data_IF_728515039243
#
_entry.id   IF_728515039243
#
_cell.length_a   1.000
_cell.length_b   1.000
_cell.length_c   1.000
_cell.angle_alpha   90.00
_cell.angle_beta   90.00
_cell.angle_gamma   90.00
#
_symmetry.space_group_name_H-M   'P 1'
#
loop_
_entity.id
_entity.type
_entity.pdbx_description
1 polymer ?
#
# COMPACT_ATOMS: atom_id res chain seq x y z
N UNK A 1 -77.37 -1.73 -32.35
CA UNK A 1 -78.30 -2.15 -31.51
C UNK A 1 -78.04 -1.81 -30.41
N UNK A 2 -79.62 -0.27 -30.01
CA UNK A 2 -78.70 0.67 -29.24
C UNK A 2 -80.50 0.59 -28.35
N UNK A 3 -80.08 1.43 -27.17
CA UNK A 3 -81.14 1.81 -25.82
C UNK A 3 -80.02 1.26 -25.15
N UNK A 4 -80.04 2.20 -23.93
CA UNK A 4 -80.98 2.78 -22.65
C UNK A 4 -80.17 4.27 -22.31
N UNK A 5 -80.69 5.55 -22.47
CA UNK A 5 -80.70 6.76 -21.99
C UNK A 5 -82.08 7.09 -21.24
N UNK A 6 -82.16 7.62 -20.15
CA UNK A 6 -82.28 8.93 -19.88
C UNK A 6 -81.28 9.57 -18.61
N UNK A 7 -81.54 11.06 -17.77
CA UNK A 7 -82.34 12.36 -18.63
C UNK A 7 -82.11 13.50 -18.41
N UNK A 8 -82.14 14.66 -18.89
CA UNK A 8 -82.37 15.78 -17.92
C UNK A 8 -81.22 16.47 -16.98
N UNK A 9 -81.25 17.90 -17.05
CA UNK A 9 -81.93 19.14 -17.70
C UNK A 9 -81.11 20.17 -16.64
N UNK A 10 -81.22 21.21 -16.56
CA UNK A 10 -81.97 22.25 -17.54
C UNK A 10 -81.13 23.33 -17.65
N UNK A 11 -81.88 24.62 -18.59
CA UNK A 11 -81.08 25.90 -19.18
C UNK A 11 -81.07 26.92 -18.72
N UNK A 12 -80.26 27.99 -19.32
CA UNK A 12 -81.06 29.17 -19.45
C UNK A 12 -80.16 30.05 -21.09
N UNK A 13 -81.37 29.95 -21.77
CA UNK A 13 -81.08 30.64 -22.94
C UNK A 13 -80.72 32.30 -22.63
N UNK A 14 -80.00 33.05 -23.72
CA UNK A 14 -80.71 34.32 -23.77
C UNK A 14 -80.16 35.00 -24.80
N UNK A 15 -80.77 35.20 -26.19
CA UNK A 15 -80.21 35.94 -27.26
C UNK A 15 -79.58 37.05 -27.23
N UNK A 16 -78.74 37.26 -28.23
CA UNK A 16 -78.23 38.90 -28.52
C UNK A 16 -78.97 39.80 -28.42
N UNK A 17 -79.25 40.54 -27.96
CA UNK A 17 -80.00 41.93 -28.36
C UNK A 17 -79.01 43.14 -28.60
N UNK A 18 -79.19 43.64 -29.86
CA UNK A 18 -78.42 44.68 -30.77
C UNK A 18 -79.13 45.59 -30.94
N UNK A 19 -78.99 46.56 -30.35
CA UNK A 19 -79.55 47.72 -30.69
C UNK A 19 -79.52 48.95 -29.48
N UNK A 20 -78.81 49.95 -29.82
CA UNK A 20 -79.11 51.63 -29.91
C UNK A 20 -79.94 52.34 -28.87
N UNK A 21 -78.34 53.08 -28.03
CA UNK A 21 -79.02 54.30 -27.84
C UNK A 21 -78.61 54.81 -26.56
N UNK A 22 -77.66 55.18 -25.52
CA UNK A 22 -77.40 56.33 -25.19
C UNK A 22 -75.91 56.28 -24.63
N UNK A 23 -75.75 58.06 -24.73
CA UNK A 23 -74.27 58.22 -24.73
C UNK A 23 -73.77 58.35 -23.32
N UNK A 24 -73.07 56.80 -23.35
CA UNK A 24 -71.84 56.43 -21.85
C UNK A 24 -71.30 55.92 -22.47
N UNK A 25 -69.62 56.31 -22.31
CA UNK A 25 -68.69 55.06 -22.92
C UNK A 25 -68.81 53.57 -22.15
N UNK A 26 -69.56 52.69 -22.46
CA UNK A 26 -69.31 51.41 -22.12
C UNK A 26 -67.88 51.06 -21.93
N UNK A 27 -67.15 51.54 -20.65
CA UNK A 27 -66.22 50.51 -20.45
C UNK A 27 -66.12 49.26 -20.76
N UNK A 28 -65.50 49.02 -21.49
CA UNK A 28 -65.22 47.57 -22.25
C UNK A 28 -64.20 47.15 -20.93
N UNK A 29 -64.61 45.95 -20.08
CA UNK A 29 -64.08 45.23 -19.51
C UNK A 29 -62.76 44.39 -20.41
N UNK A 30 -61.70 44.82 -20.16
CA UNK A 30 -60.78 44.26 -20.61
C UNK A 30 -60.72 43.02 -20.21
N UNK A 31 -60.52 41.70 -20.71
CA UNK A 31 -59.70 40.92 -19.70
C UNK A 31 -58.36 40.76 -19.65
N UNK A 32 -58.03 40.68 -17.87
CA UNK A 32 -56.96 40.81 -17.87
C UNK A 32 -55.58 40.08 -18.59
N UNK A 33 -54.67 40.85 -18.79
CA UNK A 33 -53.82 39.99 -19.41
C UNK A 33 -52.73 38.65 -18.81
N UNK A 34 -52.91 37.61 -19.20
CA UNK A 34 -51.95 36.44 -18.16
C UNK A 34 -51.23 36.99 -17.81
N UNK A 35 -50.50 37.17 -16.31
CA UNK A 35 -49.68 37.48 -16.56
C UNK A 35 -48.17 36.99 -16.72
N UNK A 36 -46.96 37.17 -17.10
CA UNK A 36 -45.95 36.25 -17.85
C UNK A 36 -45.39 35.81 -16.06
N UNK A 37 -46.02 34.16 -16.18
CA UNK A 37 -45.19 33.37 -15.48
C UNK A 37 -43.83 33.16 -15.74
N UNK A 38 -42.71 33.98 -14.82
CA UNK A 38 -41.38 34.11 -14.74
C UNK A 38 -41.03 32.70 -14.59
N UNK A 39 -40.46 31.96 -15.59
CA UNK A 39 -40.19 30.88 -16.14
C UNK A 39 -38.99 30.58 -14.56
N UNK A 40 -39.77 29.72 -13.76
CA UNK A 40 -38.23 29.87 -13.00
C UNK A 40 -37.38 28.99 -12.85
N UNK A 41 -35.89 29.86 -12.55
CA UNK A 41 -34.65 29.18 -12.91
C UNK A 41 -34.54 28.22 -12.18
N UNK A 42 -35.23 27.34 -11.14
CA UNK A 42 -35.18 26.81 -10.26
C UNK A 42 -35.19 25.30 -10.99
N UNK A 43 -35.51 24.97 -11.95
CA UNK A 43 -35.32 23.52 -12.27
C UNK A 43 -34.10 23.01 -12.85
N UNK A 44 -33.28 24.16 -13.54
CA UNK A 44 -31.87 24.15 -13.47
C UNK A 44 -31.04 24.00 -12.37
N UNK A 45 -31.28 25.21 -11.68
CA UNK A 45 -30.62 25.15 -10.15
C UNK A 45 -30.78 24.02 -9.82
N UNK A 46 -32.00 23.19 -9.54
CA UNK A 46 -32.03 21.83 -9.01
C UNK A 46 -31.49 20.72 -9.41
N UNK A 47 -31.70 20.53 -10.69
CA UNK A 47 -30.62 19.79 -11.41
C UNK A 47 -29.31 19.58 -11.54
N UNK A 48 -28.73 21.07 -11.67
CA UNK A 48 -27.44 21.14 -11.49
C UNK A 48 -26.69 20.52 -9.50
N UNK A 49 -27.73 21.41 -8.98
CA UNK A 49 -27.66 20.85 -7.43
C UNK A 49 -27.99 19.13 -6.86
N UNK A 50 -28.74 18.72 -7.54
CA UNK A 50 -28.60 17.55 -7.59
C UNK A 50 -28.01 16.44 -8.59
N UNK A 51 -27.25 16.61 -9.37
CA UNK A 51 -26.47 16.08 -10.56
C UNK A 51 -24.86 16.41 -9.25
N UNK A 52 -24.66 17.46 -8.93
CA UNK A 52 -23.63 18.08 -7.61
C UNK A 52 -23.64 16.62 -6.51
N UNK A 53 -24.81 16.55 -5.85
CA UNK A 53 -25.07 15.54 -5.02
C UNK A 53 -24.84 14.70 -5.32
N UNK A 54 -25.27 14.17 -6.44
CA UNK A 54 -25.07 12.68 -7.21
C UNK A 54 -23.59 12.58 -6.90
N UNK A 55 -23.02 13.75 -7.84
CA UNK A 55 -21.07 13.35 -7.89
C UNK A 55 -21.00 13.36 -6.53
N UNK A 56 -21.04 14.36 -5.56
CA UNK A 56 -20.54 14.16 -4.64
C UNK A 56 -20.70 12.65 -3.57
N UNK A 57 -21.94 12.44 -3.51
CA UNK A 57 -22.30 11.52 -2.98
C UNK A 57 -21.64 9.98 -3.48
N UNK A 58 -21.08 10.14 -4.44
CA UNK A 58 -20.95 8.71 -5.17
C UNK A 58 -19.04 8.75 -5.15
N UNK A 59 -18.62 10.07 -5.00
CA UNK A 59 -17.18 10.44 -4.24
C UNK A 59 -16.59 10.09 -3.36
N UNK A 60 -18.06 9.95 -2.00
CA UNK A 60 -18.41 9.90 -0.45
C UNK A 60 -18.12 8.85 -0.18
N UNK A 61 -18.73 8.12 -1.22
CA UNK A 61 -18.95 6.96 -1.52
C UNK A 61 -17.76 5.97 -1.53
N UNK A 62 -16.90 6.32 -2.53
CA UNK A 62 -15.42 6.11 -2.52
C UNK A 62 -14.85 6.64 -1.47
N UNK A 63 -14.91 7.55 -0.95
CA UNK A 63 -14.15 8.26 0.84
C UNK A 63 -14.67 6.67 1.81
N UNK A 64 -15.98 6.73 1.94
CA UNK A 64 -16.08 6.01 3.29
C UNK A 64 -15.84 4.72 3.23
N UNK A 65 -15.95 4.24 1.53
CA UNK A 65 -15.40 2.83 1.33
C UNK A 65 -13.97 2.66 1.43
N UNK A 66 -12.97 4.08 1.03
CA UNK A 66 -11.39 3.47 1.30
C UNK A 66 -11.61 4.00 3.15
N UNK A 67 -12.61 4.52 3.74
CA UNK A 67 -12.49 4.72 4.82
C UNK A 67 -12.97 3.41 6.13
N UNK A 68 -13.74 2.97 5.45
CA UNK A 68 -14.01 1.72 5.64
C UNK A 68 -12.54 0.72 5.63
N UNK A 69 -11.60 0.54 4.96
CA UNK A 69 -10.22 0.01 5.20
C UNK A 69 -9.43 1.12 5.65
N UNK A 70 -9.31 1.24 6.83
CA UNK A 70 -8.25 2.31 7.44
C UNK A 70 -6.62 1.43 7.62
N UNK A 71 -6.41 0.39 7.47
CA UNK A 71 -5.33 -0.38 7.43
C UNK A 71 -4.67 0.24 5.69
N UNK A 72 -5.44 -0.07 4.55
CA UNK A 72 -4.95 -0.17 3.27
C UNK A 72 -5.08 1.58 3.38
N UNK A 73 -5.53 2.60 3.53
CA UNK A 73 -4.84 4.42 3.72
C UNK A 73 -4.14 4.06 4.11
N UNK A 74 -3.25 3.70 5.12
CA UNK A 74 -2.22 4.45 5.98
C UNK A 74 -1.42 3.72 5.01
N UNK A 75 -1.10 2.10 4.90
CA UNK A 75 -0.26 1.23 3.47
C UNK A 75 -0.22 2.54 2.44
N UNK A 76 -1.13 2.46 1.58
CA UNK A 76 -1.18 3.56 0.50
C UNK A 76 -0.33 5.15 0.52
N UNK A 77 -0.94 5.67 1.22
CA UNK A 77 0.05 6.94 2.24
C UNK A 77 1.11 7.10 2.66
N UNK A 78 1.38 6.17 3.16
CA UNK A 78 3.20 5.65 3.74
C UNK A 78 3.81 4.87 2.61
N UNK A 79 3.67 4.31 2.08
CA UNK A 79 3.97 4.10 0.65
C UNK A 79 4.26 5.35 -0.42
N UNK A 80 3.09 5.89 -0.59
CA UNK A 80 3.78 7.09 -1.58
C UNK A 80 4.43 8.08 -1.16
N UNK A 81 4.59 8.34 0.20
CA UNK A 81 5.22 9.54 0.66
C UNK A 81 6.77 8.58 0.47
N UNK A 82 7.13 7.46 1.10
CA UNK A 82 8.51 6.87 0.80
C UNK A 82 8.64 7.12 -1.05
N UNK A 83 7.56 6.60 -1.35
CA UNK A 83 8.35 6.76 -3.14
C UNK A 83 7.97 8.38 -3.26
N UNK A 84 7.78 8.94 -2.69
CA UNK A 84 8.29 10.53 -3.05
C UNK A 84 9.30 10.93 -2.46
N UNK A 85 10.28 10.53 -1.24
CA UNK A 85 11.00 10.61 -1.18
C UNK A 85 12.09 10.45 -1.69
N UNK A 86 11.86 9.27 -2.16
CA UNK A 86 12.89 8.12 -2.78
C UNK A 86 12.68 8.31 -4.27
N UNK A 87 12.02 9.13 -5.05
CA UNK A 87 11.95 9.79 -6.34
C UNK A 87 12.82 10.84 -6.33
N UNK A 88 12.28 11.76 -5.55
CA UNK A 88 13.22 13.27 -5.17
C UNK A 88 14.67 12.80 -4.95
N UNK A 89 15.20 12.17 -4.29
CA UNK A 89 16.22 11.66 -3.87
C UNK A 89 17.09 11.04 -4.69
N UNK A 90 16.89 10.13 -5.51
CA UNK A 90 17.46 9.29 -6.18
C UNK A 90 17.17 9.28 -8.13
N UNK A 91 15.92 10.25 -8.09
CA UNK A 91 15.31 10.15 -9.25
C UNK A 91 13.80 9.25 -9.54
N UNK A 92 12.91 9.85 -10.29
CA UNK A 92 11.60 8.87 -10.44
C UNK A 92 11.75 7.41 -10.83
N UNK A 93 12.11 7.08 -11.53
CA UNK A 93 11.70 6.07 -12.32
C UNK A 93 12.68 4.62 -11.16
N UNK A 94 13.79 5.46 -10.41
CA UNK A 94 14.49 4.53 -9.34
C UNK A 94 13.69 4.35 -8.56
N UNK A 95 13.76 5.78 -7.86
CA UNK A 95 12.85 5.68 -6.43
C UNK A 95 11.76 5.30 -6.22
N UNK A 96 10.60 5.12 -7.33
CA UNK A 96 9.48 4.51 -7.19
C UNK A 96 9.70 2.84 -7.72
N UNK A 97 11.09 2.71 -8.14
CA UNK A 97 10.99 0.95 -8.55
C UNK A 97 12.20 0.39 -6.77
N UNK A 98 12.61 1.40 -6.38
CA UNK A 98 12.79 0.66 -5.19
C UNK A 98 11.47 0.06 -4.02
N UNK A 99 10.56 1.32 -4.16
CA UNK A 99 9.48 1.31 -3.20
C UNK A 99 8.83 -0.46 -4.01
N UNK A 100 8.39 -0.65 -5.15
CA UNK A 100 8.20 -1.56 -5.90
C UNK A 100 9.00 -2.81 -4.88
N UNK A 101 10.61 -3.03 -5.71
CA UNK A 101 11.12 -4.03 -4.46
C UNK A 101 10.90 -4.27 -2.99
N UNK A 102 10.85 -2.98 -2.21
CA UNK A 102 10.61 -3.34 -1.05
C UNK A 102 8.91 -3.45 -0.70
N UNK A 103 8.23 -3.28 -1.82
CA UNK A 103 6.80 -3.94 -1.39
C UNK A 103 6.77 -5.28 -1.63
N UNK A 104 7.25 -5.33 -2.73
CA UNK A 104 7.53 -6.93 -3.15
C UNK A 104 7.96 -7.92 -2.23
N UNK A 105 9.21 -7.72 -1.40
CA UNK A 105 10.22 -8.28 -0.68
C UNK A 105 8.68 -8.24 1.02
N UNK A 106 8.01 -7.13 1.15
CA UNK A 106 7.22 -6.94 2.00
C UNK A 106 5.66 -8.65 2.05
N UNK A 107 5.59 -8.25 0.44
CA UNK A 107 4.39 -9.18 0.13
C UNK A 107 5.07 -10.80 0.80
N UNK A 108 6.16 -11.22 0.31
CA UNK A 108 6.85 -12.39 0.66
C UNK A 108 6.43 -12.72 2.37
N UNK A 109 6.80 -11.87 3.29
CA UNK A 109 6.61 -12.48 4.38
C UNK A 109 4.79 -12.98 4.67
N UNK A 110 3.87 -11.25 3.95
CA UNK A 110 2.58 -11.85 3.65
C UNK A 110 2.00 -12.84 3.18
N UNK A 111 2.47 -12.84 2.52
CA UNK A 111 2.09 -14.57 1.76
C UNK A 111 2.51 -15.89 2.74
N UNK A 112 3.68 -16.06 3.08
CA UNK A 112 3.92 -16.94 3.93
C UNK A 112 3.18 -17.12 5.22
N UNK A 113 2.86 -15.66 5.98
CA UNK A 113 2.30 -15.71 6.77
C UNK A 113 0.99 -16.38 6.83
N UNK A 114 0.34 -15.55 5.79
CA UNK A 114 -1.72 -15.85 5.31
C UNK A 114 -1.14 -17.44 5.15
N UNK A 115 -0.66 -18.40 4.35
CA UNK A 115 -0.27 -19.62 4.15
C UNK A 115 -0.37 -20.76 5.29
N UNK A 116 0.57 -20.05 6.50
CA UNK A 116 0.46 -20.73 7.28
C UNK A 116 -0.84 -20.42 8.49
N UNK A 117 -2.17 -19.42 7.76
CA UNK A 117 -3.30 -19.05 9.12
C UNK A 117 -3.42 -18.05 9.64
N UNK A 118 -2.08 -17.61 9.30
CA UNK A 118 -2.00 -16.23 10.74
C UNK A 118 -2.22 -14.84 10.37
N UNK A 119 -3.17 -14.15 10.94
CA UNK A 119 -4.08 -12.55 10.71
C UNK A 119 -2.81 -11.93 10.28
N UNK A 120 -2.40 -11.50 9.33
CA UNK A 120 -1.40 -10.48 9.19
C UNK A 120 -2.11 -9.22 8.72
N UNK A 121 -1.66 -8.03 8.84
CA UNK A 121 -2.86 -6.73 8.02
C UNK A 121 -1.87 -6.47 7.19
N UNK A 122 -1.56 -5.70 6.14
CA UNK A 122 -1.01 -4.55 5.51
C UNK A 122 0.09 -4.12 5.74
N UNK A 123 1.41 -3.97 4.88
CA UNK A 123 2.67 -3.41 5.64
C UNK A 123 2.72 -2.12 5.41
N UNK A 124 3.30 -1.19 6.46
CA UNK A 124 3.08 0.40 6.39
C UNK A 124 4.66 0.61 5.81
N UNK A 125 4.98 1.54 5.40
CA UNK A 125 6.27 1.08 4.75
C UNK A 125 6.64 2.67 5.88
N UNK A 126 7.96 2.81 6.31
CA UNK A 126 9.22 3.49 7.36
C UNK A 126 9.95 4.03 6.13
N UNK A 127 10.03 5.55 5.74
CA UNK A 127 11.55 5.55 4.91
C UNK A 127 12.58 5.76 5.39
N UNK A 128 13.40 4.95 5.01
CA UNK A 128 15.26 4.58 5.23
C UNK A 128 14.83 3.56 6.77
N UNK A 129 14.06 2.84 7.07
CA UNK A 129 14.08 2.56 8.20
C UNK A 129 12.99 0.90 7.31
N UNK A 130 12.59 0.64 6.34
CA UNK A 130 11.84 -0.65 5.38
C UNK A 130 10.27 -0.17 5.70
N UNK A 131 9.89 -1.81 6.49
CA UNK A 131 8.47 -1.58 6.50
C UNK A 131 8.28 -2.51 7.73
N UNK A 132 6.63 -1.88 8.12
CA UNK A 132 6.21 -2.75 9.77
C UNK A 132 5.03 -3.47 9.25
N UNK A 133 4.82 -4.47 9.52
CA UNK A 133 3.87 -5.13 9.20
C UNK A 133 3.06 -5.55 10.71
N UNK A 134 2.02 -5.13 11.32
CA UNK A 134 1.68 -5.37 12.35
C UNK A 134 0.94 -6.62 12.76
N UNK A 135 0.83 -7.61 13.46
CA UNK A 135 0.77 -8.98 13.54
C UNK A 135 -0.32 -8.84 14.47
N UNK A 136 -1.35 -9.62 14.18
CA UNK A 136 -2.94 -9.65 15.10
C UNK A 136 -2.84 -10.85 16.55
N UNK A 137 -1.92 -11.90 15.78
CA UNK A 137 -1.17 -13.09 16.42
C UNK A 137 0.41 -13.27 15.97
N UNK A 138 0.73 -13.47 16.90
CA UNK A 138 2.58 -13.47 17.21
C UNK A 138 2.43 -14.95 16.58
N UNK A 139 3.97 -15.67 16.03
CA UNK A 139 3.85 -16.70 15.33
C UNK A 139 4.22 -18.14 16.80
N UNK A 140 3.41 -18.95 16.61
CA UNK A 140 3.50 -19.84 17.70
C UNK A 140 4.87 -20.50 18.28
N UNK A 141 6.03 -20.68 17.35
CA UNK A 141 7.02 -21.59 17.74
C UNK A 141 8.10 -20.53 16.98
N UNK A 142 9.08 -20.34 16.95
CA UNK A 142 10.37 -19.88 16.34
C UNK A 142 10.61 -20.42 15.06
N UNK A 143 10.30 -21.80 14.52
CA UNK A 143 9.90 -22.58 13.27
C UNK A 143 9.07 -21.46 11.84
N UNK A 144 7.81 -21.11 13.07
CA UNK A 144 6.88 -20.22 12.02
C UNK A 144 7.16 -19.13 11.82
N UNK A 145 8.04 -18.73 13.06
CA UNK A 145 8.48 -16.96 12.61
C UNK A 145 10.02 -16.83 11.40
N UNK A 146 10.90 -17.97 11.71
CA UNK A 146 11.98 -18.25 10.74
C UNK A 146 11.59 -18.41 8.93
N UNK A 147 10.02 -19.53 9.32
CA UNK A 147 9.96 -19.37 7.91
C UNK A 147 9.23 -18.57 7.26
N UNK A 148 8.26 -17.91 8.24
CA UNK A 148 8.04 -16.64 7.37
C UNK A 148 8.90 -15.44 7.61
N UNK A 149 9.86 -15.06 7.83
CA UNK A 149 11.08 -14.89 7.64
C UNK A 149 11.90 -14.61 6.69
N UNK A 150 12.09 -16.13 5.95
CA UNK A 150 12.50 -16.20 4.85
C UNK A 150 11.78 -15.43 3.25
N UNK A 151 10.49 -15.86 4.15
CA UNK A 151 9.00 -15.26 2.41
C UNK A 151 9.43 -13.81 1.79
N UNK A 152 9.99 -13.01 2.76
CA UNK A 152 10.45 -11.73 2.07
C UNK A 152 11.60 -12.02 1.17
N UNK A 153 12.78 -12.07 1.85
CA UNK A 153 13.92 -12.17 0.96
C UNK A 153 14.09 -13.37 -0.51
N UNK A 154 12.72 -14.01 -0.47
CA UNK A 154 12.59 -15.22 -1.13
C UNK A 154 11.96 -14.47 -2.49
N UNK A 155 10.81 -13.50 -2.36
CA UNK A 155 10.22 -12.97 -3.55
C UNK A 155 10.64 -11.57 -3.12
N UNK A 156 11.29 -10.94 -2.85
CA UNK A 156 12.46 -9.93 -3.07
C UNK A 156 13.75 -10.59 -4.25
N UNK A 157 14.20 -11.21 -3.97
CA UNK A 157 15.51 -12.11 -4.84
C UNK A 157 14.96 -12.29 -6.01
N UNK A 158 13.70 -13.09 -6.45
CA UNK A 158 12.86 -13.15 -7.45
C UNK A 158 12.68 -11.86 -8.46
N UNK A 159 12.18 -10.63 -7.53
CA UNK A 159 11.98 -9.40 -7.87
C UNK A 159 13.21 -8.91 -8.76
N UNK A 160 14.50 -8.85 -7.93
CA UNK A 160 15.72 -8.52 -8.03
C UNK A 160 16.02 -9.15 -9.20
N UNK A 161 16.21 -10.80 -9.28
CA UNK A 161 16.58 -11.41 -10.89
C UNK A 161 15.37 -11.34 -11.86
N UNK A 162 14.16 -10.73 -11.71
CA UNK A 162 13.22 -10.28 -12.97
C UNK A 162 14.47 -9.11 -13.47
N UNK A 163 14.36 -7.94 -12.12
CA UNK A 163 15.41 -6.93 -12.73
C UNK A 163 16.22 -7.22 -13.90
N UNK A 164 17.47 -7.92 -13.13
CA UNK A 164 18.19 -8.29 -13.70
C UNK A 164 18.16 -9.28 -15.36
N UNK A 165 17.50 -10.37 -15.27
CA UNK A 165 16.78 -10.52 -16.68
C UNK A 165 16.51 -9.70 -17.35
N UNK A 166 15.98 -8.38 -17.02
CA UNK A 166 15.56 -7.50 -17.63
C UNK A 166 16.79 -6.91 -18.62
N UNK A 167 17.51 -6.01 -17.38
CA UNK A 167 18.75 -5.75 -17.99
C UNK A 167 19.57 -6.68 -19.26
N UNK A 168 19.70 -7.98 -19.23
CA UNK A 168 20.50 -8.75 -19.96
C UNK A 168 19.70 -8.58 -21.20
N UNK A 169 18.58 -8.54 -21.29
CA UNK A 169 17.80 -8.54 -22.53
C UNK A 169 17.68 -7.38 -23.51
N UNK A 170 18.11 -5.91 -22.47
CA UNK A 170 18.84 -4.65 -23.24
C UNK A 170 19.24 -3.63 -22.70
N UNK A 171 20.86 -4.15 -22.53
CA UNK A 171 22.03 -3.84 -21.80
C UNK A 171 22.79 -2.54 -22.25
N UNK A 172 22.52 -2.00 -23.13
CA UNK A 172 22.65 -0.58 -23.76
C UNK A 172 21.63 0.48 -23.89
N UNK A 173 20.26 0.17 -23.07
CA UNK A 173 19.15 1.32 -23.06
C UNK A 173 19.47 2.23 -21.96
N UNK A 174 18.65 2.93 -21.87
CA UNK A 174 18.36 3.53 -20.52
C UNK A 174 17.38 2.71 -19.87
N UNK A 175 16.61 2.01 -20.46
CA UNK A 175 15.89 0.88 -19.19
C UNK A 175 16.69 0.36 -18.30
N UNK A 176 17.09 -0.81 -19.12
CA UNK A 176 18.69 -1.50 -19.14
C UNK A 176 19.29 -1.20 -17.85
N UNK A 177 19.92 -0.22 -18.25
CA UNK A 177 20.52 0.22 -17.18
C UNK A 177 19.90 0.94 -15.33
N UNK A 178 18.40 1.11 -15.50
CA UNK A 178 17.24 1.51 -15.32
C UNK A 178 17.38 -0.24 -13.98
N UNK A 179 17.09 -0.75 -14.49
CA UNK A 179 17.03 -2.47 -14.17
C UNK A 179 17.93 -3.20 -13.61
N UNK A 180 19.05 -2.82 -14.28
CA UNK A 180 20.51 -3.23 -13.64
C UNK A 180 20.40 -2.45 -12.24
N UNK A 181 20.54 -1.18 -12.03
CA UNK A 181 20.37 -0.58 -11.10
C UNK A 181 19.20 -1.00 -9.87
N UNK A 182 18.66 -1.44 -10.44
CA UNK A 182 17.17 -1.56 -9.22
C UNK A 182 17.41 -3.57 -8.82
N UNK A 183 18.19 -3.87 -9.85
CA UNK A 183 18.65 -5.80 -9.68
C UNK A 183 20.04 -5.44 -8.38
N UNK A 184 20.98 -4.45 -8.78
CA UNK A 184 21.98 -4.28 -7.67
C UNK A 184 21.68 -3.82 -6.45
N UNK A 185 20.62 -2.91 -6.29
CA UNK A 185 19.54 -2.45 -4.82
C UNK A 185 18.92 -3.32 -4.44
N UNK A 186 17.88 -4.13 -5.30
CA UNK A 186 17.24 -5.58 -5.19
C UNK A 186 18.06 -6.76 -4.13
N UNK A 187 19.08 -7.07 -4.65
CA UNK A 187 20.20 -8.36 -3.89
C UNK A 187 20.87 -7.67 -3.10
N UNK A 188 21.54 -6.54 -3.08
CA UNK A 188 21.92 -5.79 -1.65
C UNK A 188 20.70 -5.74 -0.54
N UNK A 189 19.14 -5.12 -0.69
CA UNK A 189 18.61 -5.04 0.09
C UNK A 189 17.98 -6.40 1.17
N UNK A 190 17.88 -7.32 0.03
CA UNK A 190 17.95 -8.63 0.53
C UNK A 190 19.01 -9.07 1.33
N UNK A 191 19.95 -9.25 0.89
CA UNK A 191 21.58 -9.63 1.68
C UNK A 191 21.52 -8.90 2.88
N UNK A 192 20.94 -7.67 2.92
CA UNK A 192 21.00 -6.47 4.20
C UNK A 192 20.11 -7.46 5.21
N UNK A 193 18.32 -7.36 4.50
CA UNK A 193 17.80 -8.48 5.49
C UNK A 193 18.24 -9.71 5.99
N UNK A 194 19.08 -10.43 5.65
CA UNK A 194 19.82 -11.31 5.48
C UNK A 194 20.56 -11.43 6.49
N UNK A 195 20.89 -10.33 7.14
CA UNK A 195 21.89 -10.14 8.27
C UNK A 195 21.42 -10.47 9.68
N UNK A 196 22.29 -11.58 10.34
CA UNK A 196 21.84 -12.43 11.59
C UNK A 196 21.60 -11.58 12.51
N UNK A 197 20.87 -10.24 12.72
CA UNK A 197 20.40 -9.24 13.70
C UNK A 197 18.96 -8.93 13.51
N UNK A 198 18.28 -9.42 14.45
CA UNK A 198 16.54 -8.25 14.60
C UNK A 198 17.00 -7.11 14.75
N UNK A 199 16.34 -6.53 13.99
CA UNK A 199 14.53 -6.67 13.72
C UNK A 199 14.71 -7.06 12.26
N UNK A 200 16.04 -7.28 11.48
CA UNK A 200 16.16 -7.74 10.43
C UNK A 200 15.32 -9.10 10.19
N UNK A 201 15.12 -9.86 8.86
CA UNK A 201 14.56 -11.13 8.84
C UNK A 201 16.14 -12.19 9.35
N UNK A 202 16.82 -12.35 8.60
CA UNK A 202 18.42 -12.85 8.94
C UNK A 202 18.30 -13.46 10.48
N UNK A 203 17.83 -12.16 11.24
CA UNK A 203 18.05 -12.71 12.83
C UNK A 203 16.68 -13.39 13.59
N UNK A 204 15.35 -13.51 12.29
CA UNK A 204 14.47 -14.43 13.09
C UNK A 204 15.10 -15.56 12.18
N UNK A 205 15.50 -15.62 11.03
CA UNK A 205 15.83 -17.01 10.07
C UNK A 205 16.62 -17.63 11.01
N UNK A 206 18.02 -16.95 11.60
CA UNK A 206 18.62 -17.84 12.12
C UNK A 206 18.68 -18.14 13.67
N UNK A 207 17.68 -17.58 14.14
CA UNK A 207 17.04 -17.26 15.94
C UNK A 207 16.95 -19.06 15.87
N UNK A 208 16.21 -19.89 14.84
CA UNK A 208 15.59 -21.20 15.12
C UNK A 208 16.91 -21.90 14.87
N UNK A 209 18.25 -21.46 14.28
CA UNK A 209 19.28 -22.06 14.96
C UNK A 209 19.70 -22.24 15.81
N UNK A 210 20.30 -20.36 16.55
CA UNK A 210 20.87 -20.28 17.93
C UNK A 210 20.60 -18.78 17.88
N UNK A 211 19.79 -18.14 19.41
CA UNK A 211 20.04 -17.06 19.29
C UNK A 211 21.36 -16.37 19.94
N UNK A 212 22.83 -17.39 19.86
CA UNK A 212 23.71 -16.35 19.29
C UNK A 212 24.17 -15.95 18.12
N UNK A 213 23.65 -16.02 17.19
CA UNK A 213 23.48 -15.50 15.72
C UNK A 213 23.07 -14.20 16.25
N UNK A 214 22.32 -13.79 16.76
CA UNK A 214 22.02 -12.45 16.64
C UNK A 214 22.80 -11.62 17.44
N UNK A 215 23.85 -12.37 18.34
CA UNK A 215 25.60 -11.62 19.00
C UNK A 215 25.69 -11.56 17.70
N UNK A 216 26.24 -12.42 16.72
CA UNK A 216 27.18 -12.41 15.34
C UNK A 216 26.81 -11.08 14.53
N UNK A 217 25.36 -11.04 14.38
CA UNK A 217 24.88 -9.72 13.59
C UNK A 217 25.11 -8.56 14.37
N UNK A 218 25.04 -8.24 15.78
CA UNK A 218 25.23 -7.20 16.51
C UNK A 218 26.44 -6.78 16.48
N UNK A 219 27.72 -7.80 16.55
CA UNK A 219 29.12 -7.42 16.11
C UNK A 219 29.50 -6.85 15.02
N UNK A 220 28.49 -7.45 14.15
CA UNK A 220 28.78 -7.36 12.34
C UNK A 220 28.46 -5.86 12.42
N UNK A 221 27.43 -5.31 12.52
CA UNK A 221 26.58 -4.17 12.45
C UNK A 221 27.97 -2.94 13.76
N UNK A 222 28.26 -3.36 14.49
CA UNK A 222 28.98 -2.71 15.32
C UNK A 222 30.31 -2.19 14.63
N UNK A 223 30.54 -3.44 13.94
CA UNK A 223 32.11 -3.03 12.81
C UNK A 223 32.01 -2.04 11.79
N UNK A 224 31.11 -2.28 11.51
CA UNK A 224 30.49 -1.83 10.38
C UNK A 224 30.44 0.14 10.34
N UNK A 225 29.51 -0.29 12.07
CA UNK A 225 29.22 1.20 12.47
C UNK A 225 31.00 2.59 12.78
N UNK A 226 31.82 1.53 13.09
CA UNK A 226 32.90 1.69 13.13
C UNK A 226 34.03 2.04 12.28
N UNK A 227 33.53 0.88 11.12
CA UNK A 227 34.16 1.52 10.24
C UNK A 227 33.69 2.26 9.15
N UNK A 228 32.87 2.98 9.72
CA UNK A 228 31.91 4.21 8.55
C UNK A 228 32.51 5.35 9.61
N UNK A 229 32.62 5.70 10.74
CA UNK A 229 33.09 5.91 12.22
C UNK A 229 34.67 6.56 11.56
N UNK A 230 35.32 5.23 11.59
CA UNK A 230 37.13 5.99 11.17
C UNK A 230 37.33 6.32 9.80
N UNK A 231 36.38 5.40 8.63
CA UNK A 231 36.35 6.71 7.22
C UNK A 231 36.33 7.82 7.26
N UNK A 232 35.80 8.46 8.08
CA UNK A 232 35.45 10.13 7.92
C UNK A 232 34.24 10.31 7.05
N UNK A 233 33.31 9.02 6.96
CA UNK A 233 32.11 9.05 5.90
C UNK A 233 30.95 9.21 7.02
N UNK A 234 29.90 10.09 6.42
CA UNK A 234 28.73 10.69 7.35
C UNK A 234 28.21 8.99 7.49
N UNK A 235 28.72 8.97 9.19
CA UNK A 235 27.86 8.40 9.33
C UNK A 235 26.40 7.65 9.28
N UNK A 236 26.14 6.30 8.96
CA UNK A 236 24.56 5.95 8.01
C UNK A 236 23.43 6.20 10.09
N UNK A 237 22.51 7.10 9.83
CA UNK A 237 21.52 6.64 10.63
C UNK A 237 20.68 5.31 11.25
N UNK A 238 20.82 4.57 9.60
CA UNK A 238 20.54 3.14 9.66
C UNK A 238 21.54 2.41 10.65
N UNK A 239 22.55 2.90 10.33
CA UNK A 239 22.84 1.18 11.07
C UNK A 239 23.05 1.59 12.55
N UNK A 240 23.01 3.05 12.53
CA UNK A 240 22.87 3.21 14.51
C UNK A 240 21.73 2.77 15.23
N UNK A 241 20.18 2.75 14.24
CA UNK A 241 19.10 2.46 14.61
C UNK A 241 19.00 0.72 14.63
N UNK A 242 19.60 0.01 13.67
CA UNK A 242 20.04 -1.22 13.43
C UNK A 242 20.50 -1.53 14.78
N UNK A 243 21.26 -1.15 15.33
CA UNK A 243 22.07 -1.69 16.25
C UNK A 243 21.69 -1.45 17.70
N UNK A 244 20.63 -0.03 18.07
CA UNK A 244 20.07 -0.06 18.83
C UNK A 244 19.01 -0.69 18.92
N UNK A 245 18.05 -0.97 18.21
CA UNK A 245 17.28 -2.26 17.98
C UNK A 245 17.24 -3.75 18.17
N UNK A 246 18.95 -3.53 17.68
CA UNK A 246 19.23 -4.77 17.46
C UNK A 246 19.89 -5.60 18.78
N UNK A 247 20.33 -4.54 19.76
CA UNK A 247 21.11 -5.30 20.99
C UNK A 247 19.32 -5.06 21.58
N UNK A 248 18.87 -4.40 21.67
CA UNK A 248 17.38 -4.73 22.50
C UNK A 248 16.75 -5.61 22.24
N UNK A 249 16.42 -6.62 20.81
CA UNK A 249 16.00 -7.43 20.66
C UNK A 249 16.42 -8.25 20.96
N UNK A 250 18.04 -8.58 20.86
CA UNK A 250 18.90 -9.67 21.51
C UNK A 250 19.10 -9.79 22.74
N UNK A 251 18.53 -8.68 23.58
CA UNK A 251 18.24 -8.88 24.87
C UNK A 251 17.17 -9.52 25.18
N UNK A 252 16.27 -8.98 24.83
CA UNK A 252 14.78 -9.82 24.48
C UNK A 252 14.98 -11.19 24.45
N UNK A 253 15.71 -11.34 23.27
CA UNK A 253 15.49 -12.72 22.83
C UNK A 253 16.46 -13.85 24.13
N UNK A 254 17.04 -13.30 24.49
CA UNK A 254 18.01 -14.28 25.19
C UNK A 254 16.85 -14.64 26.51
N UNK A 255 16.35 -13.52 26.90
CA UNK A 255 15.29 -13.09 28.06
C UNK A 255 14.11 -14.32 27.66
N UNK A 256 13.41 -13.90 26.91
CA UNK A 256 12.48 -14.77 26.49
C UNK A 256 12.53 -16.42 26.12
N UNK A 257 13.99 -16.75 25.85
CA UNK A 257 14.29 -17.88 25.58
C UNK A 257 14.69 -18.97 27.09
N UNK A 258 14.32 -18.14 28.19
CA UNK A 258 15.13 -18.70 29.45
C UNK A 258 13.36 -18.49 29.79
N UNK A 259 12.05 -17.92 29.18
CA UNK A 259 11.00 -17.73 30.19
C UNK A 259 10.02 -19.38 29.08
N UNK A 260 10.63 -18.94 28.22
CA UNK A 260 9.74 -19.98 26.81
C UNK A 260 10.34 -21.06 26.20
N UNK A 261 10.96 -21.80 26.96
CA UNK A 261 11.81 -22.87 26.38
C UNK A 261 10.99 -23.73 24.94
N UNK A 262 9.97 -23.50 25.62
CA UNK A 262 8.68 -24.81 24.43
C UNK A 262 9.09 -23.85 23.27
N UNK A 263 8.82 -22.68 23.05
CA UNK A 263 8.93 -21.87 21.68
C UNK A 263 9.82 -22.11 20.94
N UNK A 264 11.44 -22.43 21.44
CA UNK A 264 12.56 -22.69 20.59
C UNK A 264 12.70 -24.16 20.75
N UNK A 265 11.96 -24.96 21.23
CA UNK A 265 11.99 -26.38 20.39
C UNK A 265 11.79 -26.45 19.22
N UNK A 266 12.80 -26.46 18.89
CA UNK A 266 13.13 -26.86 16.90
C UNK A 266 13.41 -28.52 16.92
N UNK A 267 12.73 -29.70 15.54
CA UNK A 267 13.80 -30.61 15.72
C UNK A 267 14.72 -30.55 14.87
N UNK A 268 16.08 -31.50 14.63
CA UNK A 268 17.32 -31.41 13.66
C UNK A 268 16.69 -30.87 12.48
N UNK A 269 15.85 -31.55 11.55
CA UNK A 269 15.61 -31.51 10.33
C UNK A 269 15.21 -30.56 9.38
N UNK A 270 14.27 -29.76 10.87
CA UNK A 270 13.90 -28.12 10.41
C UNK A 270 15.04 -27.31 10.22
N UNK A 271 15.49 -27.55 11.24
CA UNK A 271 17.13 -26.56 11.56
C UNK A 271 17.89 -26.63 10.02
N UNK A 272 18.29 -27.58 9.57
CA UNK A 272 19.01 -28.26 8.62
C UNK A 272 18.29 -27.55 7.32
N UNK A 273 17.14 -28.00 6.91
CA UNK A 273 16.36 -27.60 5.83
C UNK A 273 16.22 -25.98 5.76
N UNK A 274 15.87 -25.13 6.86
CA UNK A 274 16.10 -23.51 7.40
C UNK A 274 17.39 -23.03 6.44
N UNK A 275 18.01 -23.63 7.93
CA UNK A 275 19.66 -23.01 7.51
C UNK A 275 19.84 -23.54 6.16
N UNK A 276 19.85 -24.26 5.10
CA UNK A 276 20.26 -24.31 4.21
C UNK A 276 19.88 -23.67 2.84
N UNK A 277 18.39 -23.26 3.23
CA UNK A 277 17.44 -22.42 2.12
C UNK A 277 18.35 -21.28 2.99
N UNK A 278 18.55 -20.08 3.84
CA UNK A 278 19.34 -19.21 4.12
C UNK A 278 20.65 -19.57 3.55
N UNK A 279 21.42 -20.34 3.67
CA UNK A 279 22.99 -20.24 2.90
C UNK A 279 22.96 -20.20 1.84
N UNK A 280 21.76 -20.82 1.18
CA UNK A 280 21.66 -20.89 -0.53
C UNK A 280 21.17 -19.29 -1.26
N UNK A 281 19.87 -18.89 -0.21
CA UNK A 281 19.86 -17.65 -0.36
C UNK A 281 20.67 -16.68 -0.17
N UNK A 282 21.94 -16.92 0.44
CA UNK A 282 22.65 -15.81 0.92
C UNK A 282 23.62 -15.75 -0.33
N UNK A 283 24.12 -16.89 -0.89
CA UNK A 283 24.92 -17.25 -2.10
C UNK A 283 24.56 -16.95 -3.08
N UNK A 284 23.14 -17.09 -3.28
CA UNK A 284 21.96 -16.51 -4.56
C UNK A 284 22.26 -14.88 -5.08
N UNK A 285 22.00 -14.22 -3.75
CA UNK A 285 21.93 -13.04 -3.31
C UNK A 285 23.43 -12.21 -3.64
N UNK A 286 24.35 -13.21 -3.33
CA UNK A 286 25.48 -12.53 -3.04
C UNK A 286 26.07 -12.66 -4.48
N UNK A 287 26.07 -13.74 -5.37
CA UNK A 287 26.28 -13.52 -6.73
C UNK A 287 25.46 -12.68 -7.43
N UNK A 288 24.09 -12.86 -7.17
CA UNK A 288 23.55 -11.68 -8.24
C UNK A 288 24.12 -10.16 -7.79
N UNK A 289 24.03 -10.06 -6.72
CA UNK A 289 25.19 -8.47 -6.62
C UNK A 289 25.81 -8.41 -7.22
N UNK A 290 26.52 -9.44 -6.98
CA UNK A 290 28.34 -9.36 -7.57
C UNK A 290 27.82 -9.08 -9.26
N UNK A 291 27.14 -9.75 -9.93
CA UNK A 291 26.90 -9.77 -10.96
C UNK A 291 25.90 -8.62 -11.51
N UNK A 292 25.48 -7.57 -10.80
CA UNK A 292 24.93 -6.14 -10.97
C UNK A 292 25.71 -5.11 -10.38
N UNK A 293 26.78 -5.51 -9.83
CA UNK A 293 27.66 -4.21 -9.14
C UNK A 293 28.98 -4.02 -10.15
N UNK A 294 28.81 -3.95 -11.16
CA UNK A 294 29.41 -3.75 -12.68
C UNK A 294 29.20 -1.89 -12.97
N UNK A 295 28.00 -1.79 -12.60
CA UNK A 295 27.68 -0.28 -12.63
C UNK A 295 28.72 0.94 -11.79
N UNK A 296 29.26 0.07 -10.67
CA UNK A 296 30.53 0.57 -9.72
C UNK A 296 31.30 0.78 -10.66
N UNK A 297 32.28 0.20 -11.78
CA UNK A 297 33.35 0.74 -12.45
C UNK A 297 33.15 1.59 -13.52
#
# INVERSE_FOLDING_TARGET
>A
MAGIYPKNGDPEQHAADYGYGTNRPVQADIPAQPGSRGRRNGGVVAGILAALGLVVSKLSYVGLLLLKFKSLWFTLVSTGVTALIYAQLFGWAFGVGIVVLILIHESGHVVVARIMGLPVTLPVMIPFLGAFVSMKQQPRTVAQESIMAIGGPVLGSIAAGLCYAGYLSMPDSSTGRLLQALAYFGFLINLFNLIPLTPLDGGRVTSLLSKWFNVAGLLIAAGLLLFEMQSGTTVSPVLFLVLIFGAFATWQRFRSTALNPAYYAVDVQTKVVVGSLYLALLFALGWGMLQTSAILR
#
